data_IF_818374827159
#
_entry.id   IF_818374827159
#
_cell.length_a   1.000
_cell.length_b   1.000
_cell.length_c   1.000
_cell.angle_alpha   90.00
_cell.angle_beta   90.00
_cell.angle_gamma   90.00
#
_symmetry.space_group_name_H-M   'P 1'
#
loop_
_entity.id
_entity.type
_entity.pdbx_description
1 polymer ?
#
# COMPACT_ATOMS: atom_id res chain seq x y z
N UNK A 1 60.18 -3.55 -6.06
CA UNK A 1 59.55 -4.07 -4.40
C UNK A 1 58.28 -4.49 -4.91
N UNK A 2 57.54 -6.08 -4.19
CA UNK A 2 56.14 -6.78 -4.29
C UNK A 2 55.69 -6.65 -3.19
N UNK A 3 54.30 -5.57 -3.11
CA UNK A 3 53.71 -5.50 -2.13
C UNK A 3 52.57 -6.63 -1.96
N UNK A 4 53.05 -7.28 -0.26
CA UNK A 4 51.83 -8.64 -0.37
C UNK A 4 50.52 -7.83 0.48
N UNK A 5 49.13 -8.46 -0.13
CA UNK A 5 48.28 -7.89 0.44
C UNK A 5 47.51 -8.69 1.07
N UNK A 6 48.20 -10.07 1.45
CA UNK A 6 47.20 -10.86 2.43
C UNK A 6 45.67 -11.16 1.55
N UNK A 7 45.08 -11.53 2.51
CA UNK A 7 43.53 -12.42 1.95
C UNK A 7 42.60 -11.16 1.69
N UNK A 8 43.02 -10.15 1.67
CA UNK A 8 42.04 -8.74 1.42
C UNK A 8 41.01 -8.81 0.47
N UNK A 9 41.65 -9.58 -0.37
CA UNK A 9 40.90 -9.75 -2.13
C UNK A 9 39.86 -10.76 -2.06
N UNK A 10 40.23 -12.04 -1.11
CA UNK A 10 39.74 -12.92 -1.16
C UNK A 10 38.55 -13.03 -0.35
N UNK A 11 38.61 -11.54 0.73
CA UNK A 11 37.82 -12.10 1.52
C UNK A 11 36.41 -10.88 1.25
N UNK A 12 36.71 -10.04 0.03
CA UNK A 12 36.00 -9.68 -0.71
C UNK A 12 34.98 -10.54 -1.73
N UNK A 13 35.81 -11.01 -2.16
CA UNK A 13 35.03 -12.36 -2.72
C UNK A 13 34.45 -13.21 -2.36
N UNK A 14 34.72 -13.57 -1.11
CA UNK A 14 33.63 -13.97 -0.14
C UNK A 14 32.74 -13.72 0.44
N UNK A 15 32.77 -12.34 0.60
CA UNK A 15 31.64 -11.45 1.00
C UNK A 15 30.45 -11.67 0.20
N UNK A 16 30.94 -11.51 -1.29
CA UNK A 16 30.06 -11.46 -2.33
C UNK A 16 29.09 -12.93 -2.52
N UNK A 17 30.18 -13.49 -2.80
CA UNK A 17 29.20 -15.66 -2.90
C UNK A 17 28.65 -15.37 -1.47
N UNK A 18 28.94 -15.27 -0.51
CA UNK A 18 27.87 -15.22 0.61
C UNK A 18 26.83 -14.70 0.46
N UNK A 19 26.42 -13.63 -0.21
CA UNK A 19 25.30 -12.59 -0.52
C UNK A 19 24.56 -13.65 -2.16
N UNK A 20 25.60 -14.34 -2.16
CA UNK A 20 25.11 -14.96 -3.89
C UNK A 20 24.73 -16.63 -3.66
N UNK A 21 24.32 -16.94 -2.33
CA UNK A 21 24.04 -18.38 -1.61
C UNK A 21 22.68 -18.18 -2.04
N UNK A 22 22.35 -19.74 -2.60
CA UNK A 22 21.48 -19.98 -3.51
C UNK A 22 21.13 -19.75 -4.68
N UNK A 23 21.28 -19.17 -5.44
CA UNK A 23 21.74 -18.42 -6.82
C UNK A 23 22.16 -19.70 -7.53
N UNK A 24 21.02 -19.82 -8.95
CA UNK A 24 20.89 -20.95 -9.71
C UNK A 24 22.68 -20.98 -10.72
N UNK A 25 23.39 -22.01 -10.28
CA UNK A 25 24.61 -22.49 -11.12
C UNK A 25 25.64 -21.37 -10.97
N UNK A 26 26.27 -21.27 -12.07
CA UNK A 26 27.41 -20.41 -11.94
C UNK A 26 27.35 -19.19 -11.10
N UNK A 27 26.15 -18.72 -10.97
CA UNK A 27 25.80 -17.19 -10.28
C UNK A 27 26.40 -17.48 -8.41
N UNK A 28 26.06 -19.02 -7.95
CA UNK A 28 26.72 -19.00 -6.78
C UNK A 28 28.37 -19.13 -6.31
N UNK A 29 28.61 -19.60 -7.62
CA UNK A 29 30.53 -20.45 -7.59
C UNK A 29 31.25 -19.83 -7.71
N UNK A 30 31.26 -19.38 -9.23
CA UNK A 30 31.92 -17.99 -9.98
C UNK A 30 31.85 -16.52 -9.55
N UNK A 31 32.73 -15.78 -9.02
CA UNK A 31 33.05 -14.21 -8.25
C UNK A 31 32.10 -13.35 -9.15
N UNK A 32 32.85 -13.52 -10.47
CA UNK A 32 32.50 -12.62 -11.32
C UNK A 32 31.43 -12.51 -12.31
N UNK A 33 30.50 -13.32 -12.31
CA UNK A 33 29.16 -13.80 -12.49
C UNK A 33 28.37 -13.24 -11.45
N UNK A 34 28.59 -13.93 -10.27
CA UNK A 34 27.72 -13.92 -9.15
C UNK A 34 28.21 -12.09 -8.09
N UNK A 35 29.04 -11.59 -8.84
CA UNK A 35 29.04 -10.02 -8.14
C UNK A 35 27.88 -9.66 -9.28
N UNK A 36 28.21 -9.49 -10.61
CA UNK A 36 26.85 -9.19 -11.25
C UNK A 36 25.50 -8.94 -10.55
N UNK A 37 25.01 -10.56 -10.95
CA UNK A 37 24.12 -10.94 -9.74
C UNK A 37 23.64 -10.03 -8.92
N UNK A 38 24.60 -10.34 -8.11
CA UNK A 38 24.17 -9.73 -6.48
C UNK A 38 23.67 -7.94 -6.99
N UNK A 39 24.68 -7.32 -7.59
CA UNK A 39 24.55 -5.85 -7.85
C UNK A 39 22.82 -5.78 -8.49
N UNK A 40 22.50 -6.53 -9.14
CA UNK A 40 20.79 -6.59 -9.81
C UNK A 40 20.05 -6.69 -8.80
N UNK A 41 20.45 -8.09 -8.18
CA UNK A 41 19.50 -8.59 -6.82
C UNK A 41 19.13 -7.41 -5.62
N UNK A 42 20.17 -6.75 -5.51
CA UNK A 42 20.09 -5.61 -4.48
C UNK A 42 19.31 -4.59 -5.31
N UNK A 43 19.93 -3.83 -6.31
CA UNK A 43 19.06 -2.92 -7.40
C UNK A 43 17.47 -3.33 -6.79
N UNK A 44 17.36 -4.56 -7.48
CA UNK A 44 15.56 -4.82 -7.57
C UNK A 44 14.98 -5.18 -5.89
N UNK A 45 15.86 -5.39 -5.10
CA UNK A 45 15.29 -5.46 -3.73
C UNK A 45 14.92 -3.93 -3.38
N UNK A 46 15.67 -2.76 -3.18
CA UNK A 46 15.80 -1.28 -3.23
C UNK A 46 14.55 -0.90 -3.74
N UNK A 47 14.21 -1.02 -5.16
CA UNK A 47 12.92 -0.91 -6.28
C UNK A 47 12.03 -1.45 -5.65
N UNK A 48 11.79 -2.62 -5.25
CA UNK A 48 10.72 -3.74 -4.83
C UNK A 48 10.06 -3.43 -4.05
N UNK A 49 10.86 -2.97 -2.57
CA UNK A 49 10.58 -2.39 -1.41
C UNK A 49 9.43 -1.35 -1.93
N UNK A 50 9.29 -0.67 -2.57
CA UNK A 50 8.79 0.67 -2.88
C UNK A 50 7.68 0.38 -3.69
N UNK A 51 7.82 -0.30 -4.68
CA UNK A 51 6.78 -1.21 -5.50
C UNK A 51 5.62 -1.87 -4.67
N UNK A 52 5.89 -2.75 -4.02
CA UNK A 52 5.43 -3.33 -2.89
C UNK A 52 4.71 -2.36 -1.91
N UNK A 53 4.75 -1.48 -1.31
CA UNK A 53 4.12 -0.64 -0.79
C UNK A 53 2.62 -0.15 -1.08
N UNK A 54 3.45 0.29 -3.08
CA UNK A 54 2.08 1.15 -4.07
C UNK A 54 1.04 -0.25 -3.89
N UNK A 55 1.52 -1.35 -4.83
CA UNK A 55 1.01 -2.74 -5.04
C UNK A 55 -0.34 -3.05 -3.34
N UNK A 56 0.45 -2.84 -2.20
CA UNK A 56 -0.66 -3.58 -1.72
C UNK A 56 -1.77 -2.38 -1.22
N UNK A 57 -1.45 -0.94 -1.48
CA UNK A 57 -2.32 -0.08 -1.70
C UNK A 57 -3.41 -0.07 -2.17
N UNK A 58 -2.98 -0.62 -3.95
CA UNK A 58 -3.86 -0.67 -5.08
C UNK A 58 -4.80 -1.79 -4.58
N UNK A 59 -4.47 -2.91 -3.92
CA UNK A 59 -4.88 -3.78 -3.42
C UNK A 59 -6.07 -3.99 -2.53
N UNK A 60 -5.66 -3.01 -1.33
CA UNK A 60 -6.97 -2.46 -0.29
C UNK A 60 -7.84 -1.53 -0.55
N UNK A 61 -7.81 -0.72 -2.05
CA UNK A 61 -8.54 0.04 -3.02
C UNK A 61 -9.38 -0.62 -3.33
N UNK A 62 -8.79 -1.95 -4.07
CA UNK A 62 -9.76 -2.97 -4.68
C UNK A 62 -10.69 -3.44 -3.79
N UNK A 63 -10.15 -4.33 -2.69
CA UNK A 63 -10.83 -4.86 -1.99
C UNK A 63 -12.31 -3.96 -1.30
N UNK A 64 -11.75 -2.97 -0.88
CA UNK A 64 -12.71 -1.68 -0.47
C UNK A 64 -13.64 -1.42 -1.62
N UNK A 65 -13.33 -1.29 -2.95
CA UNK A 65 -14.10 -0.73 -4.15
C UNK A 65 -15.27 -2.02 -3.83
N UNK A 66 -14.88 -3.35 -3.81
CA UNK A 66 -15.65 -3.99 -4.63
C UNK A 66 -16.61 -4.50 -3.48
N UNK A 67 -16.04 -4.26 -2.02
CA UNK A 67 -17.19 -4.34 -0.78
C UNK A 67 -18.28 -3.21 -0.26
N UNK A 68 -17.81 -1.87 -0.73
CA UNK A 68 -18.21 -0.92 -1.10
C UNK A 68 -19.88 -0.82 -2.54
N UNK A 69 -19.14 -1.18 -3.47
CA UNK A 69 -20.28 -1.42 -4.77
C UNK A 69 -21.37 -2.52 -4.25
N UNK A 70 -21.48 -3.49 -3.58
CA UNK A 70 -22.69 -4.07 -2.88
C UNK A 70 -23.07 -3.67 -2.17
N UNK A 71 -23.01 -2.76 -1.44
CA UNK A 71 -23.76 -1.40 -0.75
C UNK A 71 -24.31 -0.18 -1.55
N UNK A 72 -24.25 -0.35 -3.16
CA UNK A 72 -24.79 0.51 -4.27
C UNK A 72 -24.08 1.90 -3.96
N UNK A 73 -22.60 1.68 -3.28
CA UNK A 73 -21.87 3.11 -3.69
C UNK A 73 -20.66 2.79 -4.17
N UNK A 74 -19.96 3.80 -4.23
CA UNK A 74 -18.37 4.13 -5.61
C UNK A 74 -17.63 4.26 -4.43
N UNK A 75 -16.50 3.95 -4.95
CA UNK A 75 -15.35 4.68 -3.55
C UNK A 75 -15.04 5.88 -3.27
N UNK A 76 -14.95 6.75 -4.36
CA UNK A 76 -15.05 8.05 -4.21
C UNK A 76 -15.67 8.20 -3.52
N UNK A 77 -17.17 8.28 -3.67
CA UNK A 77 -18.36 8.51 -2.87
C UNK A 77 -17.66 8.39 -1.53
N UNK A 78 -17.49 6.67 -1.18
CA UNK A 78 -17.58 6.57 -0.08
C UNK A 78 -16.53 7.15 1.07
N UNK A 79 -15.53 7.61 0.43
CA UNK A 79 -14.21 7.96 0.57
C UNK A 79 -14.37 9.34 1.24
N UNK A 80 -14.76 10.09 0.29
CA UNK A 80 -15.87 11.57 0.71
C UNK A 80 -16.43 11.49 2.02
N UNK A 81 -17.36 10.51 2.04
CA UNK A 81 -18.40 10.12 3.11
C UNK A 81 -17.32 10.11 4.25
N UNK A 82 -16.34 9.54 4.60
CA UNK A 82 -15.70 9.30 5.56
C UNK A 82 -15.49 10.18 6.06
N UNK A 83 -14.71 10.75 4.99
CA UNK A 83 -14.04 12.66 5.07
C UNK A 83 -15.28 13.70 5.89
N UNK A 84 -15.93 13.61 5.70
CA UNK A 84 -17.24 14.33 5.84
C UNK A 84 -17.68 14.26 7.56
N UNK A 85 -17.52 12.32 7.82
CA UNK A 85 -18.21 12.01 8.91
C UNK A 85 -16.88 11.78 9.93
N UNK A 86 -15.73 12.50 9.22
CA UNK A 86 -14.38 12.55 10.06
C UNK A 86 -14.18 11.22 11.13
N UNK A 87 -13.98 10.30 9.73
CA UNK A 87 -13.73 8.55 10.22
C UNK A 87 -12.67 8.40 10.22
N UNK A 88 -11.14 8.28 10.93
CA UNK A 88 -10.25 8.70 10.81
C UNK A 88 -9.79 6.43 10.38
N UNK A 89 -9.84 6.23 9.31
CA UNK A 89 -9.70 4.75 9.48
C UNK A 89 -8.88 4.56 8.57
N UNK A 90 -7.44 3.61 8.75
CA UNK A 90 -7.05 3.77 7.11
C UNK A 90 -7.03 2.40 6.12
N UNK A 91 -6.71 2.19 5.19
CA UNK A 91 -7.17 1.87 4.02
C UNK A 91 -6.61 0.29 4.42
N UNK A 92 -5.71 0.17 5.32
CA UNK A 92 -5.81 -1.24 5.47
C UNK A 92 -6.29 -2.41 6.05
N UNK A 93 -6.93 -1.32 7.22
CA UNK A 93 -7.84 -1.78 8.55
C UNK A 93 -9.41 -1.96 7.28
N UNK A 94 -9.91 -0.63 6.85
CA UNK A 94 -10.77 -0.92 5.86
C UNK A 94 -10.59 -2.34 5.18
N UNK A 95 -9.96 -2.45 4.44
CA UNK A 95 -9.37 -3.44 3.60
C UNK A 95 -9.74 -4.88 4.51
N UNK A 96 -9.58 -4.91 5.39
CA UNK A 96 -9.00 -6.17 6.40
C UNK A 96 -10.47 -6.35 6.84
N UNK A 97 -11.51 -5.30 7.60
CA UNK A 97 -13.05 -5.67 7.84
C UNK A 97 -13.84 -5.85 6.78
N UNK A 98 -13.40 -5.31 5.15
CA UNK A 98 -14.14 -5.76 4.31
C UNK A 98 -14.04 -7.13 3.86
N UNK A 99 -12.74 -7.75 4.19
CA UNK A 99 -13.13 -9.34 4.03
C UNK A 99 -13.49 -10.21 4.84
N UNK A 100 -13.14 -9.83 5.89
CA UNK A 100 -12.91 -10.57 7.37
C UNK A 100 -14.16 -10.52 8.01
N UNK A 101 -14.65 -9.14 8.24
CA UNK A 101 -16.19 -8.71 8.54
C UNK A 101 -16.43 -7.77 7.70
N UNK A 102 -17.87 -8.11 7.29
CA UNK A 102 -18.91 -7.57 6.97
C UNK A 102 -19.32 -6.91 7.31
N UNK A 103 -19.79 -7.55 8.32
CA UNK A 103 -20.97 -6.43 9.43
C UNK A 103 -20.29 -5.22 9.72
N UNK A 104 -19.26 -5.14 10.32
CA UNK A 104 -18.38 -4.08 10.79
C UNK A 104 -18.21 -3.17 9.96
N UNK A 105 -17.83 -4.34 8.60
CA UNK A 105 -17.43 -2.77 7.09
C UNK A 105 -19.08 -2.16 7.01
N UNK A 106 -19.90 -2.45 6.89
CA UNK A 106 -21.59 -2.59 6.62
C UNK A 106 -22.06 -1.29 7.78
N UNK A 107 -21.31 -1.21 9.15
CA UNK A 107 -21.60 -0.52 10.05
C UNK A 107 -21.02 1.15 9.67
N UNK A 108 -19.77 0.85 9.37
CA UNK A 108 -19.01 2.04 8.92
C UNK A 108 -19.07 2.57 7.28
N UNK A 109 -20.03 1.75 6.47
CA UNK A 109 -20.52 2.57 5.40
C UNK A 109 -22.03 3.08 5.80
N UNK A 110 -22.54 2.33 6.52
CA UNK A 110 -24.03 3.47 6.72
C UNK A 110 -24.02 4.86 7.57
N UNK A 111 -22.79 4.43 9.09
CA UNK A 111 -22.33 5.79 9.56
C UNK A 111 -22.02 7.03 8.68
N UNK A 112 -21.14 6.45 7.74
CA UNK A 112 -20.75 7.56 6.33
C UNK A 112 -21.65 7.68 5.66
N UNK A 113 -22.62 7.20 5.21
CA UNK A 113 -23.91 7.81 4.28
C UNK A 113 -24.71 8.57 5.23
N UNK A 114 -24.72 8.58 6.42
CA UNK A 114 -25.99 9.30 7.41
C UNK A 114 -25.34 10.21 7.60
N UNK A 115 -23.97 10.51 7.93
CA UNK A 115 -23.08 11.94 7.68
C UNK A 115 -23.24 12.95 6.47
N UNK A 116 -23.22 12.18 5.12
CA UNK A 116 -23.13 12.92 3.89
C UNK A 116 -24.61 13.32 3.98
N UNK A 117 -25.48 12.53 4.35
CA UNK A 117 -26.90 12.68 3.75
C UNK A 117 -27.59 14.05 4.96
N UNK A 118 -26.92 14.01 6.47
CA UNK A 118 -27.27 15.13 7.57
C UNK A 118 -26.90 17.07 7.11
N UNK A 119 -25.29 16.53 6.46
CA UNK A 119 -24.70 17.83 5.80
C UNK A 119 -25.87 18.21 4.71
N UNK A 120 -26.24 17.53 3.68
CA UNK A 120 -27.08 17.76 2.89
C UNK A 120 -28.17 18.11 3.14
N UNK A 121 -29.00 17.83 3.77
CA UNK A 121 -30.47 18.39 4.72
C UNK A 121 -30.35 19.85 5.47
N UNK A 122 -28.99 20.47 5.76
CA UNK A 122 -28.60 21.20 6.74
C UNK A 122 -28.12 22.13 5.52
N UNK A 123 -27.68 22.11 4.55
CA UNK A 123 -27.20 23.02 3.46
C UNK A 123 -28.51 22.93 2.61
N UNK A 124 -29.69 22.57 2.85
CA UNK A 124 -31.03 23.02 1.33
C UNK A 124 -31.77 23.45 2.75
N UNK A 125 -31.56 23.20 4.27
CA UNK A 125 -32.46 23.91 5.18
C UNK A 125 -31.67 25.59 5.29
N UNK A 126 -30.36 25.88 5.58
CA UNK A 126 -29.88 26.81 5.01
C UNK A 126 -30.05 28.15 3.90
N UNK A 127 -29.76 27.44 3.08
CA UNK A 127 -30.67 27.97 1.30
C UNK A 127 -31.78 28.64 1.69
N UNK A 128 -32.68 27.35 1.90
CA UNK A 128 -34.27 27.61 2.32
C UNK A 128 -34.52 28.83 3.43
N UNK A 129 -33.90 29.36 4.13
CA UNK A 129 -34.27 30.33 5.51
C UNK A 129 -33.15 31.15 5.02
N UNK A 130 -32.26 31.55 3.92
CA UNK A 130 -31.77 32.92 2.90
C UNK A 130 -33.02 33.02 2.40
N UNK A 131 -33.38 32.55 1.14
CA UNK A 131 -34.80 32.60 0.80
C UNK A 131 -35.98 33.36 0.97
N UNK A 132 -36.24 33.10 2.58
CA UNK A 132 -37.14 33.84 3.19
C UNK A 132 -36.51 34.38 3.66
N UNK A 133 -35.70 35.20 2.99
CA UNK A 133 -35.33 36.65 4.24
C UNK A 133 -35.59 37.60 3.09
N UNK A 134 -35.68 37.51 1.90
CA UNK A 134 -35.77 38.35 0.80
C UNK A 134 -36.93 38.21 0.70
#
# INVERSE_FOLDING_TARGET
MRIKRGNVCRNRHKKILKLAKGFKGARSRIFKVANIAVMKALKYAYRDRRATKRNMRRLWIVRINAAVREQGMSYSRFVNACKKANIQVNRKMLADLAVNDKEAFAMVVETAKAASIFLLTWILAFLQALTNLE
#
